data_IF_270220953205
#
_entry.id   IF_270220953205
#
_cell.length_a   1.000
_cell.length_b   1.000
_cell.length_c   1.000
_cell.angle_alpha   90.00
_cell.angle_beta   90.00
_cell.angle_gamma   90.00
#
_symmetry.space_group_name_H-M   'P 1'
#
loop_
_entity.id
_entity.type
_entity.pdbx_description
1 polymer ?
#
# COMPACT_ATOMS: atom_id res chain seq x y z
N UNK A 1 3.69 18.24 -6.83
CA UNK A 1 2.84 18.46 -5.83
C UNK A 1 2.73 17.41 -5.19
N UNK A 2 2.72 17.39 -3.64
CA UNK A 2 2.52 15.94 -2.78
C UNK A 2 1.11 15.82 -2.27
N UNK A 3 1.08 15.03 -1.91
CA UNK A 3 -0.43 15.02 -1.15
C UNK A 3 -0.12 14.17 0.49
N UNK A 4 -1.25 14.43 1.01
CA UNK A 4 -1.21 13.85 2.28
C UNK A 4 -2.63 13.68 2.70
N UNK A 5 -2.68 12.42 3.62
CA UNK A 5 -4.09 11.87 3.93
C UNK A 5 -4.01 11.94 5.91
N UNK A 6 -5.05 12.40 6.13
CA UNK A 6 -5.61 12.59 7.25
C UNK A 6 -6.68 11.59 7.36
N UNK A 7 -7.09 10.80 8.36
CA UNK A 7 -7.35 9.63 8.18
C UNK A 7 -8.34 9.69 10.26
N UNK A 8 -9.91 9.25 9.67
CA UNK A 8 -10.95 9.00 10.68
C UNK A 8 -11.65 7.71 10.63
N UNK A 9 -11.65 6.91 11.63
CA UNK A 9 -12.37 5.44 11.82
C UNK A 9 -13.93 6.12 12.28
N UNK A 10 -14.98 5.51 11.64
CA UNK A 10 -16.33 5.71 11.85
C UNK A 10 -16.66 4.03 12.21
N UNK A 11 -17.06 4.12 13.48
CA UNK A 11 -17.82 3.24 13.93
C UNK A 11 -19.26 3.18 14.12
N UNK A 12 -19.59 2.28 14.63
CA UNK A 12 -21.29 1.91 14.74
C UNK A 12 -21.57 2.90 15.75
N UNK A 13 -20.85 3.52 16.76
CA UNK A 13 -21.33 4.40 17.09
C UNK A 13 -21.82 5.36 17.18
N UNK A 14 -20.92 6.13 15.92
CA UNK A 14 -21.03 7.05 15.38
C UNK A 14 -22.61 7.30 14.47
N UNK A 15 -22.87 8.84 14.90
CA UNK A 15 -23.63 9.34 13.96
C UNK A 15 -23.88 9.28 12.16
N UNK A 16 -22.78 9.81 11.92
CA UNK A 16 -22.50 9.46 10.35
C UNK A 16 -22.66 8.03 9.71
N UNK A 17 -21.95 6.57 10.64
CA UNK A 17 -22.19 5.10 10.07
C UNK A 17 -23.07 4.92 9.27
N UNK A 18 -24.61 5.06 9.67
CA UNK A 18 -25.58 5.44 8.42
C UNK A 18 -25.65 5.52 7.43
N UNK A 19 -24.98 6.90 7.32
CA UNK A 19 -24.66 7.99 5.85
C UNK A 19 -23.66 7.03 5.05
N UNK A 20 -22.30 6.29 6.04
CA UNK A 20 -21.55 6.20 5.28
C UNK A 20 -21.36 4.88 4.87
N UNK A 21 -22.34 3.61 5.43
CA UNK A 21 -23.38 2.38 4.80
C UNK A 21 -24.02 2.43 3.76
N UNK A 22 -24.70 3.60 3.71
CA UNK A 22 -25.53 3.18 2.82
C UNK A 22 -25.07 3.97 1.60
N UNK A 23 -24.45 5.06 1.28
CA UNK A 23 -22.98 5.74 0.50
C UNK A 23 -22.81 4.52 -0.37
N UNK A 24 -22.05 3.75 0.55
CA UNK A 24 -21.27 2.50 -0.32
C UNK A 24 -22.07 1.32 -0.49
N UNK A 25 -23.25 1.25 -0.05
CA UNK A 25 -23.65 0.32 -0.61
C UNK A 25 -24.17 0.88 -2.18
N UNK A 26 -24.80 2.02 -2.37
CA UNK A 26 -25.43 2.51 -3.53
C UNK A 26 -23.96 2.71 -4.37
N UNK A 27 -22.95 3.08 -4.60
CA UNK A 27 -21.70 3.10 -5.20
C UNK A 27 -21.30 1.83 -5.55
N UNK A 28 -21.39 0.92 -5.02
CA UNK A 28 -21.13 -0.67 -5.30
C UNK A 28 -22.06 -0.82 -6.23
N UNK A 29 -23.57 -0.81 -5.85
CA UNK A 29 -24.43 -0.93 -7.11
C UNK A 29 -24.60 0.15 -8.30
N UNK A 30 -24.15 1.37 -8.51
CA UNK A 30 -23.85 2.10 -9.09
C UNK A 30 -22.46 1.50 -10.05
N UNK A 31 -21.38 1.46 -9.49
CA UNK A 31 -20.36 0.71 -10.54
C UNK A 31 -20.71 -0.80 -11.14
N UNK A 32 -20.78 -0.99 -10.16
CA UNK A 32 -21.15 -2.92 -11.24
C UNK A 32 -22.29 -2.78 -12.32
N UNK A 33 -23.23 -1.21 -12.75
CA UNK A 33 -23.81 -0.76 -13.29
C UNK A 33 -23.36 -0.08 -14.21
N UNK A 34 -22.37 0.34 -14.26
CA UNK A 34 -21.42 1.39 -14.73
C UNK A 34 -20.45 0.24 -15.29
N UNK A 35 -19.86 -0.98 -15.06
CA UNK A 35 -19.03 -2.05 -15.79
C UNK A 35 -19.67 -2.78 -16.36
N UNK A 36 -21.14 -3.20 -15.73
CA UNK A 36 -22.36 -4.20 -17.08
C UNK A 36 -21.86 -3.60 -18.18
N UNK A 37 -22.33 -2.37 -18.50
CA UNK A 37 -22.03 -1.50 -19.44
C UNK A 37 -20.91 -1.09 -20.40
N UNK A 38 -20.08 -1.01 -19.77
CA UNK A 38 -18.43 -0.89 -20.10
C UNK A 38 -17.64 -2.19 -21.03
N UNK A 39 -18.22 -3.41 -20.25
CA UNK A 39 -17.68 -4.65 -20.37
C UNK A 39 -18.21 -4.97 -21.84
N UNK A 40 -19.72 -5.25 -21.78
CA UNK A 40 -20.81 -5.33 -23.16
C UNK A 40 -20.77 -4.71 -24.05
N UNK A 41 -20.03 -3.61 -23.81
CA UNK A 41 -19.86 -2.63 -24.84
C UNK A 41 -18.45 -3.03 -25.71
N UNK A 42 -17.69 -3.27 -24.93
CA UNK A 42 -16.25 -3.62 -25.39
C UNK A 42 -16.53 -5.36 -25.89
N UNK A 43 -17.47 -5.73 -25.13
CA UNK A 43 -17.27 -7.28 -25.71
C UNK A 43 -17.60 -7.83 -26.95
N UNK A 44 -19.04 -7.05 -27.44
CA UNK A 44 -20.50 -7.08 -28.38
C UNK A 44 -19.56 -5.80 -29.29
N UNK A 45 -18.85 -5.08 -29.18
CA UNK A 45 -18.56 -4.01 -30.26
C UNK A 45 -18.19 -4.68 -32.07
N UNK A 46 -17.59 -5.70 -32.11
CA UNK A 46 -17.17 -6.11 -33.37
C UNK A 46 -18.01 -7.60 -33.43
N UNK A 47 -18.91 -7.85 -32.77
CA UNK A 47 -19.72 -9.59 -33.06
C UNK A 47 -20.59 -9.40 -33.74
N UNK A 48 -20.82 -10.62 -34.83
CA UNK A 48 -21.84 -10.70 -35.21
C UNK A 48 -23.34 -11.49 -34.61
N UNK A 49 -23.47 -12.37 -33.51
CA UNK A 49 -23.91 -13.30 -32.43
C UNK A 49 -24.07 -11.86 -31.37
N UNK A 50 -24.31 -11.39 -30.69
CA UNK A 50 -24.21 -10.76 -29.48
C UNK A 50 -25.18 -11.77 -28.10
N UNK A 51 -24.60 -11.63 -27.51
CA UNK A 51 -25.60 -12.18 -26.01
C UNK A 51 -26.84 -11.72 -25.78
N UNK A 52 -27.58 -11.89 -24.98
CA UNK A 52 -28.43 -11.13 -24.29
C UNK A 52 -28.78 -9.88 -23.68
N UNK A 53 -27.35 -9.70 -22.92
CA UNK A 53 -26.74 -8.55 -21.97
C UNK A 53 -26.27 -7.66 -23.29
N UNK A 54 -25.47 -8.07 -24.15
CA UNK A 54 -24.80 -7.14 -25.20
C UNK A 54 -26.28 -6.42 -25.95
N UNK A 55 -27.00 -7.71 -26.36
CA UNK A 55 -28.07 -6.85 -27.45
C UNK A 55 -28.95 -5.38 -26.51
N UNK A 56 -29.10 -6.20 -25.16
CA UNK A 56 -29.75 -4.76 -24.34
C UNK A 56 -29.13 -3.34 -24.18
N UNK A 57 -27.51 -3.67 -24.19
CA UNK A 57 -26.72 -2.35 -24.16
C UNK A 57 -26.92 -1.59 -25.32
N UNK A 58 -26.74 -2.61 -26.33
CA UNK A 58 -26.68 -1.76 -27.42
C UNK A 58 -28.15 -1.53 -28.03
N UNK A 59 -29.31 -2.07 -27.33
CA UNK A 59 -30.62 -0.93 -27.58
C UNK A 59 -30.30 0.21 -26.97
N UNK A 60 -29.92 0.21 -25.47
CA UNK A 60 -29.00 1.18 -24.61
C UNK A 60 -28.57 2.86 -25.39
N UNK A 61 -27.61 2.15 -26.21
CA UNK A 61 -26.65 2.97 -26.80
C UNK A 61 -27.47 3.26 -28.28
N UNK A 62 -28.15 2.91 -28.89
CA UNK A 62 -29.12 3.26 -29.73
C UNK A 62 -30.08 4.29 -29.46
N UNK A 63 -30.80 4.14 -28.12
CA UNK A 63 -31.39 5.35 -27.39
C UNK A 63 -30.78 6.55 -27.40
N UNK A 64 -29.01 6.28 -26.79
CA UNK A 64 -28.62 7.23 -26.45
C UNK A 64 -28.35 8.03 -27.96
N UNK A 65 -28.02 7.48 -28.91
CA UNK A 65 -27.83 7.95 -30.31
C UNK A 65 -28.80 8.52 -30.97
N UNK A 66 -29.91 8.23 -30.62
CA UNK A 66 -31.44 8.74 -30.82
C UNK A 66 -31.50 10.21 -30.08
N UNK A 67 -31.29 10.12 -28.58
CA UNK A 67 -31.32 12.07 -28.06
C UNK A 67 -29.88 12.21 -28.19
N UNK A 68 -29.11 12.13 -28.97
CA UNK A 68 -27.84 12.67 -29.29
C UNK A 68 -27.23 12.22 -30.39
N UNK A 69 -27.60 12.81 -31.75
CA UNK A 69 -26.95 12.31 -32.72
C UNK A 69 -26.08 12.10 -33.10
N UNK A 70 -24.75 12.94 -32.64
CA UNK A 70 -23.54 13.62 -32.32
C UNK A 70 -22.56 12.58 -32.05
N UNK A 71 -23.38 11.61 -31.17
CA UNK A 71 -22.27 11.25 -29.93
C UNK A 71 -22.27 9.39 -30.99
N UNK A 72 -20.99 8.88 -31.05
CA UNK A 72 -20.42 8.22 -31.67
C UNK A 72 -19.86 6.73 -30.62
N UNK A 73 -20.49 5.89 -30.23
CA UNK A 73 -19.79 5.00 -29.00
C UNK A 73 -18.54 4.11 -29.66
N UNK A 74 -17.36 3.94 -28.99
CA UNK A 74 -16.08 3.33 -29.80
C UNK A 74 -16.43 2.29 -28.74
N UNK A 75 -15.39 1.35 -29.37
CA UNK A 75 -15.26 -0.24 -28.71
C UNK A 75 -15.15 0.13 -27.36
N UNK A 76 -14.42 1.02 -26.43
CA UNK A 76 -14.08 1.25 -25.70
C UNK A 76 -14.85 2.90 -25.28
N UNK A 77 -15.85 2.29 -24.46
CA UNK A 77 -16.67 3.77 -24.09
C UNK A 77 -15.85 4.91 -23.50
N UNK A 78 -16.37 5.94 -23.65
CA UNK A 78 -15.62 7.06 -22.75
C UNK A 78 -16.66 7.17 -21.78
N UNK A 79 -16.19 8.24 -20.27
CA UNK A 79 -16.82 8.33 -19.70
C UNK A 79 -17.88 9.38 -20.06
N UNK A 80 -17.99 10.37 -20.39
CA UNK A 80 -18.81 11.46 -21.52
C UNK A 80 -20.08 10.57 -21.74
N UNK A 81 -19.91 9.12 -22.45
CA UNK A 81 -20.81 8.59 -23.28
C UNK A 81 -21.75 7.83 -22.16
N UNK A 82 -20.83 6.58 -21.49
CA UNK A 82 -21.27 6.08 -20.35
C UNK A 82 -22.14 6.85 -19.27
N UNK A 83 -21.77 8.22 -18.86
CA UNK A 83 -22.34 9.27 -18.15
C UNK A 83 -24.07 9.30 -19.06
N UNK A 84 -24.02 9.87 -20.21
CA UNK A 84 -24.89 10.41 -20.82
C UNK A 84 -25.94 9.10 -21.19
N UNK A 85 -25.46 7.65 -21.12
CA UNK A 85 -26.20 6.58 -21.33
C UNK A 85 -26.78 6.70 -20.19
N UNK A 86 -26.17 6.56 -18.99
CA UNK A 86 -26.75 6.30 -17.90
C UNK A 86 -28.33 7.47 -17.45
N UNK A 87 -27.83 8.14 -17.82
CA UNK A 87 -29.12 9.42 -17.76
C UNK A 87 -30.22 8.97 -19.14
N UNK A 88 -30.04 9.06 -20.22
CA UNK A 88 -30.71 8.84 -21.32
C UNK A 88 -31.74 7.51 -20.62
N UNK A 89 -31.56 6.16 -19.84
CA UNK A 89 -31.99 5.35 -20.01
C UNK A 89 -32.49 5.26 -18.46
N UNK A 90 -32.53 6.46 -17.67
CA UNK A 90 -33.00 6.41 -16.68
C UNK A 90 -32.61 5.42 -15.51
N UNK A 91 -31.45 5.18 -15.55
CA UNK A 91 -30.68 4.15 -14.66
C UNK A 91 -30.84 4.21 -13.07
N UNK A 92 -31.83 3.43 -12.37
CA UNK A 92 -32.20 3.33 -11.36
C UNK A 92 -31.02 3.62 -10.23
N UNK A 93 -29.52 3.05 -10.48
CA UNK A 93 -28.56 2.64 -9.50
C UNK A 93 -28.18 3.88 -10.01
N UNK A 94 -27.61 4.93 -10.79
CA UNK A 94 -27.14 6.53 -11.58
C UNK A 94 -27.87 7.31 -10.42
N UNK A 95 -29.51 7.47 -10.55
CA UNK A 95 -30.33 8.33 -9.74
C UNK A 95 -30.84 8.03 -8.32
N UNK A 96 -30.00 6.43 -7.02
CA UNK A 96 -30.37 6.12 -6.45
C UNK A 96 -30.08 6.55 -4.81
N UNK A 97 -29.32 8.41 -5.36
CA UNK A 97 -29.72 9.41 -3.96
C UNK A 97 -28.30 9.40 -3.62
N UNK A 98 -27.21 8.94 -4.51
CA UNK A 98 -25.52 9.58 -4.57
C UNK A 98 -25.95 11.06 -4.74
N UNK A 99 -25.12 11.70 -4.42
CA UNK A 99 -24.61 12.92 -4.58
C UNK A 99 -24.24 12.91 -5.85
N UNK A 100 -24.22 14.38 -6.84
CA UNK A 100 -24.41 14.22 -8.21
C UNK A 100 -22.95 13.78 -8.70
N UNK A 101 -21.77 14.78 -7.75
CA UNK A 101 -20.53 14.23 -8.36
C UNK A 101 -19.85 13.22 -7.80
N UNK A 102 -20.48 12.74 -6.85
CA UNK A 102 -20.12 10.76 -6.58
C UNK A 102 -20.58 9.98 -7.50
N UNK A 103 -22.16 10.02 -7.68
CA UNK A 103 -22.19 9.27 -8.99
C UNK A 103 -21.37 9.71 -9.94
N UNK A 104 -21.02 10.25 -10.41
CA UNK A 104 -20.18 10.96 -11.67
C UNK A 104 -18.45 10.04 -11.35
N UNK A 105 -18.20 10.22 -9.95
CA UNK A 105 -17.05 9.54 -10.11
C UNK A 105 -17.57 8.13 -10.14
N UNK A 106 -17.88 7.44 -9.42
CA UNK A 106 -18.06 6.36 -9.31
C UNK A 106 -18.27 5.67 -10.77
N UNK A 107 -19.35 6.18 -11.69
CA UNK A 107 -19.32 5.76 -13.14
C UNK A 107 -17.91 6.16 -13.49
N UNK A 108 -17.16 7.28 -13.50
CA UNK A 108 -15.76 7.33 -13.95
C UNK A 108 -15.03 6.46 -13.62
N UNK A 109 -14.67 5.72 -12.42
CA UNK A 109 -13.79 4.65 -12.09
C UNK A 109 -14.39 3.37 -12.55
N UNK A 110 -15.20 2.65 -12.98
CA UNK A 110 -15.51 1.78 -13.63
C UNK A 110 -14.79 1.87 -14.72
N UNK A 111 -15.04 3.05 -15.62
CA UNK A 111 -14.28 3.61 -17.29
C UNK A 111 -12.84 3.35 -16.62
N UNK A 112 -12.37 3.95 -15.90
CA UNK A 112 -10.66 4.02 -15.48
C UNK A 112 -10.06 2.77 -14.85
N UNK A 113 -10.99 1.83 -14.11
CA UNK A 113 -10.34 0.29 -14.42
C UNK A 113 -10.27 0.02 -15.29
N UNK A 114 -11.26 -0.03 -16.21
CA UNK A 114 -11.16 -0.58 -17.76
C UNK A 114 -9.68 -0.40 -18.40
N UNK A 115 -9.63 1.02 -18.32
CA UNK A 115 -8.85 1.09 -19.30
C UNK A 115 -7.56 0.84 -18.61
N UNK A 116 -7.22 0.96 -17.53
CA UNK A 116 -5.76 -0.04 -16.14
C UNK A 116 -5.55 -1.28 -16.89
N UNK A 117 -6.98 -1.78 -16.78
CA UNK A 117 -6.68 -3.43 -17.43
C UNK A 117 -5.90 -3.32 -19.27
N UNK A 118 -6.75 -2.60 -19.60
CA UNK A 118 -6.25 -2.50 -21.40
C UNK A 118 -4.58 -2.02 -21.63
N UNK A 119 -3.93 -1.01 -20.37
CA UNK A 119 -2.80 -0.34 -20.16
C UNK A 119 -1.80 -2.00 -20.02
N UNK A 120 -2.22 -2.68 -18.89
CA UNK A 120 -1.61 -3.49 -17.94
C UNK A 120 -1.57 -4.85 -19.33
N UNK A 121 -2.60 -5.35 -19.73
CA UNK A 121 -2.45 -6.14 -21.19
C UNK A 121 -1.56 -5.54 -22.18
N UNK A 122 -1.08 -4.38 -22.59
CA UNK A 122 -0.35 -3.92 -23.43
C UNK A 122 1.17 -4.06 -23.19
N UNK A 123 0.79 -3.51 -21.87
CA UNK A 123 2.61 -4.09 -21.05
C UNK A 123 2.93 -5.19 -20.97
N UNK A 124 1.81 -6.49 -20.81
CA UNK A 124 2.18 -7.67 -20.65
C UNK A 124 2.55 -8.70 -22.18
N UNK A 125 1.97 -8.06 -23.07
CA UNK A 125 1.97 -8.58 -23.95
C UNK A 125 3.92 -8.33 -24.55
N UNK A 126 4.70 -6.93 -24.11
CA UNK A 126 6.12 -6.68 -24.27
C UNK A 126 6.42 -7.21 -22.90
N UNK A 127 6.21 -7.43 -21.78
CA UNK A 127 6.70 -7.75 -20.66
C UNK A 127 6.16 -8.90 -19.45
N UNK A 128 6.05 -10.34 -20.34
CA UNK A 128 5.15 -11.10 -19.54
C UNK A 128 5.34 -11.40 -18.11
N UNK A 129 7.06 -11.44 -17.85
CA UNK A 129 7.94 -11.71 -17.00
C UNK A 129 7.44 -10.57 -15.60
N UNK A 130 7.11 -9.42 -16.09
CA UNK A 130 6.68 -8.41 -15.07
C UNK A 130 5.35 -9.14 -13.98
N UNK A 131 4.93 -10.22 -14.85
CA UNK A 131 3.42 -10.12 -14.35
C UNK A 131 3.21 -11.68 -14.07
N UNK A 132 2.20 -12.69 -13.14
CA UNK A 132 2.27 -13.38 -12.17
C UNK A 132 1.15 -14.21 -13.27
N UNK A 133 0.60 -14.03 -14.57
CA UNK A 133 -0.40 -14.15 -15.36
C UNK A 133 -0.89 -12.91 -16.42
N UNK A 134 -1.40 -13.85 -17.21
CA UNK A 134 -2.43 -12.32 -18.36
C UNK A 134 -3.51 -11.57 -17.31
N UNK A 135 -2.70 -10.22 -17.15
CA UNK A 135 -4.25 -9.39 -16.74
C UNK A 135 -5.77 -9.76 -16.99
N UNK A 136 -6.75 -9.96 -15.86
CA UNK A 136 -8.24 -10.42 -16.56
C UNK A 136 -8.83 -9.14 -16.19
N UNK A 137 -9.90 -8.91 -17.23
CA UNK A 137 -11.08 -8.20 -16.85
C UNK A 137 -11.42 -7.70 -15.30
N UNK A 138 -11.59 -6.56 -15.70
CA UNK A 138 -12.86 -6.04 -14.33
C UNK A 138 -13.51 -6.78 -13.51
N UNK A 139 -13.71 -7.33 -12.86
CA UNK A 139 -14.78 -7.74 -11.97
C UNK A 139 -15.88 -7.21 -11.48
N UNK A 140 -17.34 -7.42 -11.45
CA UNK A 140 -18.09 -6.96 -10.30
C UNK A 140 -17.96 -7.41 -9.03
N UNK A 141 -18.11 -5.66 -8.47
CA UNK A 141 -17.82 -6.27 -6.89
C UNK A 141 -18.84 -6.84 -6.12
N UNK A 142 -18.32 -8.16 -5.38
CA UNK A 142 -18.96 -9.31 -5.10
C UNK A 142 -19.25 -8.99 -3.75
N UNK A 143 -18.56 -8.05 -2.88
CA UNK A 143 -19.09 -7.31 -1.82
C UNK A 143 -19.88 -6.67 -1.67
N UNK A 144 -20.69 -6.05 -0.94
CA UNK A 144 -21.90 -5.31 -0.14
C UNK A 144 -21.49 -3.81 -0.67
N UNK A 145 -20.31 -3.40 -0.30
CA UNK A 145 -19.26 -2.23 0.02
C UNK A 145 -18.54 -2.04 -1.02
N UNK A 146 -18.62 -0.32 -1.59
CA UNK A 146 -17.00 0.17 -2.48
C UNK A 146 -17.21 1.33 -1.76
N UNK A 147 -16.03 1.56 -1.66
CA UNK A 147 -15.15 2.71 -1.46
C UNK A 147 -15.69 3.82 -2.18
N UNK A 148 -16.39 4.80 -1.36
CA UNK A 148 -16.57 5.92 -2.46
C UNK A 148 -15.65 7.03 -2.40
N UNK A 149 -15.85 8.34 -3.57
CA UNK A 149 -14.91 9.22 -3.35
C UNK A 149 -16.34 10.30 -3.80
N UNK A 150 -15.58 11.12 -2.95
CA UNK A 150 -16.77 12.78 -2.82
C UNK A 150 -15.66 13.73 -3.13
N UNK A 151 -15.65 14.53 -4.32
CA UNK A 151 -14.45 15.49 -4.35
C UNK A 151 -14.85 16.62 -3.47
N UNK A 152 -13.92 17.75 -3.78
CA UNK A 152 -13.96 19.07 -2.95
C UNK A 152 -15.54 19.70 -3.31
N UNK A 153 -15.68 19.58 -4.62
CA UNK A 153 -17.03 20.47 -4.70
C UNK A 153 -17.97 20.07 -3.96
N UNK A 154 -18.61 18.75 -2.96
CA UNK A 154 -19.67 18.46 -2.53
C UNK A 154 -18.95 18.28 -1.15
N UNK A 155 -17.84 18.11 -0.75
CA UNK A 155 -17.28 18.35 0.62
C UNK A 155 -16.49 19.42 1.24
N UNK A 156 -16.45 20.17 1.84
CA UNK A 156 -16.38 21.55 2.12
C UNK A 156 -15.85 21.26 3.48
N UNK A 157 -14.84 22.21 4.05
CA UNK A 157 -14.41 22.85 4.78
C UNK A 157 -14.30 23.80 5.57
N UNK A 158 -14.84 24.07 7.47
CA UNK A 158 -15.34 24.93 7.84
C UNK A 158 -13.91 25.21 8.64
N UNK A 159 -12.98 26.34 8.82
CA UNK A 159 -12.65 26.84 9.78
C UNK A 159 -12.59 26.78 11.14
N UNK A 160 -12.20 26.31 11.86
CA UNK A 160 -12.53 25.95 13.67
C UNK A 160 -11.55 26.70 14.41
N UNK A 161 -11.67 27.11 15.73
CA UNK A 161 -10.42 27.98 16.32
C UNK A 161 -9.41 26.77 16.66
N UNK A 162 -9.03 25.30 16.42
CA UNK A 162 -7.99 24.87 16.67
C UNK A 162 -8.26 23.78 15.23
N UNK A 163 -8.52 23.86 14.45
CA UNK A 163 -8.71 22.92 13.21
C UNK A 163 -9.52 23.04 12.37
N UNK A 164 -10.18 21.59 11.47
CA UNK A 164 -11.45 22.55 10.50
C UNK A 164 -12.89 21.09 10.82
N UNK A 165 -13.81 21.91 10.42
CA UNK A 165 -15.22 21.28 10.48
C UNK A 165 -15.38 20.33 8.99
N UNK A 166 -15.45 19.36 8.61
CA UNK A 166 -15.78 19.00 7.27
C UNK A 166 -17.16 19.03 7.20
N UNK A 167 -18.30 19.11 6.29
CA UNK A 167 -19.22 19.09 5.68
C UNK A 167 -19.09 18.08 4.82
N UNK A 168 -20.19 16.65 4.67
CA UNK A 168 -19.87 16.22 3.32
C UNK A 168 -21.82 16.13 2.88
N UNK A 169 -21.62 16.29 2.02
CA UNK A 169 -23.10 16.03 1.11
C UNK A 169 -24.04 15.18 1.87
N UNK A 170 -25.82 15.78 1.37
CA UNK A 170 -27.06 15.00 1.75
C UNK A 170 -26.86 14.97 3.28
N UNK A 171 -25.82 15.38 4.42
CA UNK A 171 -26.07 15.03 6.12
C UNK A 171 -25.38 17.05 6.57
N UNK A 172 -26.61 16.60 7.82
CA UNK A 172 -26.14 18.17 8.21
C UNK A 172 -25.14 18.09 8.74
N UNK A 173 -24.45 16.58 9.52
CA UNK A 173 -23.13 16.47 10.82
C UNK A 173 -22.38 16.44 10.13
N UNK A 174 -21.57 17.48 10.99
CA UNK A 174 -20.19 18.31 10.67
C UNK A 174 -19.14 17.51 11.69
N UNK A 175 -18.16 17.23 11.09
CA UNK A 175 -16.98 16.33 11.89
C UNK A 175 -15.24 17.30 12.07
N UNK A 176 -15.38 17.01 13.50
CA UNK A 176 -14.23 18.03 13.04
C UNK A 176 -12.98 17.65 13.51
N UNK A 177 -11.81 18.15 12.78
CA UNK A 177 -10.09 17.46 12.85
C UNK A 177 -9.95 18.27 13.49
N UNK A 178 -8.75 17.87 14.28
CA UNK A 178 -8.00 19.02 15.06
C UNK A 178 -6.38 18.74 14.21
N UNK A 179 -5.65 19.95 14.27
CA UNK A 179 -4.45 19.94 13.65
C UNK A 179 -4.45 19.91 11.69
N UNK A 180 -5.20 20.02 11.34
CA UNK A 180 -5.29 20.69 9.68
C UNK A 180 -5.57 21.97 9.87
N UNK A 181 -4.66 22.62 8.97
CA UNK A 181 -4.52 23.96 8.96
C UNK A 181 -5.85 24.41 7.82
N UNK A 182 -6.38 25.49 8.12
CA UNK A 182 -7.07 26.47 7.79
C UNK A 182 -7.08 26.14 5.91
N UNK A 183 -6.39 26.83 5.94
CA UNK A 183 -4.93 26.94 4.20
C UNK A 183 -5.16 25.86 3.77
N UNK A 184 -5.53 24.45 4.19
CA UNK A 184 -4.94 23.39 3.89
C UNK A 184 -6.21 23.04 2.72
N UNK A 185 -5.68 22.69 1.15
CA UNK A 185 -6.63 22.46 0.07
C UNK A 185 -7.19 20.75 -0.09
N UNK A 186 -8.33 21.08 0.43
CA UNK A 186 -8.93 19.41 0.35
C UNK A 186 -8.93 18.97 -1.55
N UNK A 187 -8.59 17.84 -1.62
CA UNK A 187 -8.68 17.69 -2.76
C UNK A 187 -9.78 16.61 -3.20
N UNK A 188 -9.96 15.91 -2.11
CA UNK A 188 -11.10 14.29 -2.24
C UNK A 188 -11.28 13.75 -0.85
N UNK A 189 -12.39 13.60 -0.50
CA UNK A 189 -12.48 12.81 0.80
C UNK A 189 -13.28 10.96 0.15
N UNK A 190 -12.52 10.33 0.76
CA UNK A 190 -12.82 8.62 0.40
C UNK A 190 -13.51 8.33 1.71
N UNK A 191 -14.69 7.39 1.37
CA UNK A 191 -14.92 6.45 2.74
C UNK A 191 -14.79 5.36 1.88
N UNK A 192 -13.85 4.55 2.85
CA UNK A 192 -13.76 2.87 2.71
C UNK A 192 -14.32 2.22 3.50
N UNK A 193 -14.97 0.87 3.13
CA UNK A 193 -15.14 -0.14 4.35
C UNK A 193 -14.03 -0.79 4.74
N UNK A 194 -14.09 -0.30 6.25
CA UNK A 194 -12.83 -0.63 7.29
C UNK A 194 -13.10 -2.10 8.29
N UNK A 195 -12.60 -3.39 7.82
CA UNK A 195 -13.12 -4.38 9.11
C UNK A 195 -14.54 -3.75 9.93
N UNK A 196 -15.85 -3.79 8.99
CA UNK A 196 -16.77 -3.77 10.15
C UNK A 196 -16.64 -2.11 10.47
N UNK A 197 -16.04 -1.21 10.00
CA UNK A 197 -16.16 0.25 10.18
C UNK A 197 -16.18 1.08 9.13
N UNK A 198 -16.11 2.26 8.85
CA UNK A 198 -15.51 2.82 7.78
C UNK A 198 -14.30 3.70 8.08
N UNK A 199 -13.52 3.84 7.25
CA UNK A 199 -12.15 4.88 7.37
C UNK A 199 -12.88 6.27 6.20
N UNK A 200 -12.33 7.26 6.79
CA UNK A 200 -12.85 7.74 5.77
C UNK A 200 -11.37 8.79 6.05
N UNK A 201 -11.06 9.21 4.56
CA UNK A 201 -9.90 9.92 4.47
C UNK A 201 -10.05 10.82 3.68
N UNK A 202 -9.16 12.17 4.15
CA UNK A 202 -9.23 13.23 3.62
C UNK A 202 -7.96 13.52 2.79
N UNK A 203 -7.79 14.01 1.62
CA UNK A 203 -6.65 13.93 0.81
C UNK A 203 -6.37 15.64 0.63
N UNK A 204 -5.44 16.41 1.04
CA UNK A 204 -4.89 17.35 0.73
C UNK A 204 -3.57 17.35 0.06
N UNK A 205 -3.85 18.60 -0.77
CA UNK A 205 -2.54 18.93 -1.82
C UNK A 205 -1.58 19.92 -1.12
N UNK A 206 -0.76 19.66 -1.27
CA UNK A 206 0.38 20.16 -0.64
C UNK A 206 1.88 20.51 -1.73
N UNK A 207 2.48 21.36 -1.31
CA UNK A 207 4.15 21.95 -2.16
C UNK A 207 4.47 20.55 -2.01
N UNK A 208 5.62 20.47 -2.95
CA UNK A 208 6.46 18.86 -2.92
C UNK A 208 7.31 19.71 -1.60
N UNK A 209 7.78 18.40 -1.28
CA UNK A 209 9.12 18.65 -0.21
C UNK A 209 10.34 18.95 -0.93
N UNK A 210 11.14 19.78 -0.16
CA UNK A 210 12.38 20.55 -0.74
C UNK A 210 13.19 19.80 -0.30
N UNK A 211 14.24 19.10 -0.95
CA UNK A 211 15.48 18.15 -0.78
C UNK A 211 16.48 18.94 0.26
N UNK A 212 16.83 18.16 0.91
CA UNK A 212 17.89 19.15 2.11
C UNK A 212 19.21 18.74 1.40
N UNK A 213 20.24 19.41 0.58
CA UNK A 213 21.16 19.21 0.40
C UNK A 213 22.49 19.30 1.39
N UNK A 214 22.62 20.06 2.19
CA UNK A 214 23.02 20.26 3.59
C UNK A 214 23.77 19.01 4.23
N UNK A 215 22.54 18.32 4.22
CA UNK A 215 22.69 16.47 4.74
C UNK A 215 24.33 15.82 3.90
N UNK A 216 25.30 15.56 4.22
CA UNK A 216 26.57 14.70 3.46
C UNK A 216 25.97 13.28 3.14
N UNK A 217 26.06 12.74 4.32
CA UNK A 217 25.67 11.49 4.62
C UNK A 217 24.62 10.42 3.99
N UNK A 218 25.14 9.45 3.75
CA UNK A 218 23.93 8.56 2.79
C UNK A 218 23.74 6.61 3.90
N UNK A 219 22.48 6.88 3.88
CA UNK A 219 22.23 6.06 4.70
C UNK A 219 21.37 4.35 3.74
N UNK A 220 21.57 3.29 4.19
CA UNK A 220 20.94 1.90 3.34
C UNK A 220 20.28 1.26 4.12
N UNK A 221 18.82 0.51 3.47
CA UNK A 221 18.36 -0.54 4.31
C UNK A 221 18.07 -1.44 3.72
N UNK A 222 18.48 -2.46 4.15
CA UNK A 222 18.07 -3.97 3.95
C UNK A 222 16.68 -4.25 4.52
N UNK A 223 15.90 -4.92 4.12
CA UNK A 223 14.47 -5.49 4.33
C UNK A 223 14.04 -6.55 4.83
N UNK A 224 13.94 -7.27 5.52
CA UNK A 224 14.31 -9.08 6.20
C UNK A 224 12.74 -9.31 6.72
N UNK A 225 12.93 -10.63 6.81
CA UNK A 225 11.19 -11.32 7.69
C UNK A 225 11.56 -11.20 9.11
N UNK A 226 12.65 -11.48 9.68
CA UNK A 226 12.67 -11.27 11.34
C UNK A 226 13.06 -10.28 11.78
N UNK A 227 14.04 -8.87 11.00
CA UNK A 227 14.39 -7.84 11.15
C UNK A 227 13.58 -6.97 10.36
N UNK A 228 13.12 -6.54 10.62
CA UNK A 228 12.21 -5.77 9.22
C UNK A 228 12.95 -4.63 8.51
N UNK A 229 13.87 -4.11 9.07
CA UNK A 229 14.91 -3.23 8.77
C UNK A 229 16.35 -3.13 9.05
N UNK A 230 17.21 -3.67 8.31
CA UNK A 230 18.65 -3.05 8.86
C UNK A 230 19.15 -2.41 8.14
N UNK A 231 19.61 -0.57 8.69
CA UNK A 231 20.17 0.39 8.63
C UNK A 231 21.32 0.51 8.73
N UNK A 232 22.35 1.08 7.42
CA UNK A 232 23.63 1.31 7.71
C UNK A 232 23.81 2.68 7.29
N UNK A 233 24.56 3.61 7.95
CA UNK A 233 25.13 4.97 7.17
C UNK A 233 26.59 4.69 7.20
N UNK A 234 26.97 5.83 6.17
CA UNK A 234 28.33 5.86 5.29
C UNK A 234 29.34 6.54 6.48
N UNK A 235 28.60 7.35 7.95
CA UNK A 235 29.35 7.75 8.92
C UNK A 235 29.98 6.80 10.32
N UNK A 236 29.56 5.14 10.24
CA UNK A 236 30.02 4.21 10.68
C UNK A 236 29.15 3.44 11.53
N UNK A 237 27.94 3.88 11.53
CA UNK A 237 26.35 3.61 12.53
C UNK A 237 25.67 2.63 11.71
N UNK A 238 25.11 2.33 12.65
CA UNK A 238 23.97 1.14 12.66
C UNK A 238 23.14 0.29 13.24
N UNK A 239 21.81 0.10 12.55
CA UNK A 239 20.77 -0.28 13.79
C UNK A 239 19.91 -1.54 12.99
N UNK A 240 19.37 -2.04 13.82
CA UNK A 240 18.10 -3.18 13.62
C UNK A 240 17.32 -2.70 14.07
N UNK A 241 15.69 -3.09 13.37
CA UNK A 241 14.52 -3.24 13.68
C UNK A 241 13.69 -4.58 13.63
N UNK A 242 13.54 -4.95 14.84
CA UNK A 242 12.65 -6.22 14.91
C UNK A 242 11.61 -6.64 14.27
N UNK A 243 11.12 -7.39 14.04
CA UNK A 243 9.76 -8.00 13.15
C UNK A 243 9.15 -8.67 13.99
N UNK A 244 9.89 -9.40 15.44
CA UNK A 244 9.26 -10.37 15.98
C UNK A 244 7.74 -9.90 16.60
N UNK A 245 7.30 -8.39 17.45
CA UNK A 245 6.06 -8.45 17.49
C UNK A 245 5.08 -9.17 17.02
N UNK A 246 5.16 -7.81 15.49
CA UNK A 246 4.21 -8.08 14.14
C UNK A 246 4.49 -9.42 14.22
N UNK A 247 5.00 -10.15 13.75
CA UNK A 247 4.76 -11.77 12.91
C UNK A 247 4.39 -12.64 14.37
N UNK A 248 4.39 -12.61 15.89
CA UNK A 248 3.94 -13.11 16.89
C UNK A 248 2.00 -12.93 16.69
N UNK A 249 2.35 -11.69 16.52
CA UNK A 249 0.98 -11.01 16.25
C UNK A 249 0.05 -11.54 15.26
N UNK A 250 0.59 -11.55 14.17
CA UNK A 250 0.17 -12.09 12.78
C UNK A 250 -0.22 -13.54 12.58
N UNK A 251 0.67 -14.40 13.54
CA UNK A 251 0.13 -15.49 13.30
C UNK A 251 -0.94 -15.98 14.56
N UNK A 252 -0.94 -15.05 15.07
CA UNK A 252 -2.24 -15.45 16.83
C UNK A 252 -3.38 -14.86 15.51
N UNK A 253 -3.62 -13.57 14.89
CA UNK A 253 -4.24 -13.17 14.00
C UNK A 253 -4.87 -14.66 13.18
N UNK A 254 -3.58 -15.04 12.52
CA UNK A 254 -4.46 -15.85 11.63
C UNK A 254 -4.71 -17.37 11.79
N UNK A 255 -4.19 -17.63 13.14
CA UNK A 255 -5.00 -19.07 14.45
C UNK A 255 -6.18 -19.17 14.70
N UNK A 256 -6.26 -17.81 15.36
CA UNK A 256 -7.92 -16.83 15.29
C UNK A 256 -8.47 -16.82 14.36
N UNK A 257 -8.24 -16.54 13.23
CA UNK A 257 -9.19 -16.38 12.16
C UNK A 257 -9.83 -17.76 11.43
N UNK A 258 -8.41 -18.65 11.74
CA UNK A 258 -8.96 -19.92 10.93
C UNK A 258 -9.79 -20.77 11.73
N UNK A 259 -9.74 -20.44 12.85
CA UNK A 259 -10.87 -21.17 13.91
C UNK A 259 -11.99 -20.43 13.62
N UNK A 260 -11.97 -18.92 13.65
CA UNK A 260 -13.64 -18.65 13.77
C UNK A 260 -13.77 -19.03 12.51
N UNK A 261 -13.66 -18.80 11.32
CA UNK A 261 -14.16 -19.21 9.64
C UNK A 261 -13.92 -20.63 9.66
N UNK A 262 -13.71 -21.58 10.68
CA UNK A 262 -14.16 -23.07 10.77
C UNK A 262 -15.40 -23.08 11.32
N UNK A 263 -15.81 -22.26 12.21
CA UNK A 263 -16.90 -22.45 12.58
C UNK A 263 -18.03 -21.57 12.15
N UNK A 264 -18.07 -20.62 11.08
CA UNK A 264 -18.68 -19.83 10.45
C UNK A 264 -19.62 -20.51 9.21
N UNK A 265 -18.32 -21.27 8.24
CA UNK A 265 -18.24 -22.19 7.19
C UNK A 265 -19.20 -23.68 7.77
N UNK A 266 -19.12 -24.43 9.22
CA UNK A 266 -19.81 -25.30 9.30
C UNK A 266 -21.51 -25.22 9.03
N UNK A 267 -21.29 -26.55 8.32
CA UNK A 267 -22.51 -26.58 7.90
C UNK A 267 -23.23 -25.91 6.84
N UNK A 268 -22.07 -24.95 5.92
CA UNK A 268 -22.48 -24.11 4.85
C UNK A 268 -21.39 -24.22 3.90
N UNK A 269 -21.39 -25.18 2.98
CA UNK A 269 -20.76 -25.68 1.90
C UNK A 269 -20.19 -24.32 1.22
N UNK A 270 -19.46 -23.64 1.13
CA UNK A 270 -18.62 -22.18 0.13
C UNK A 270 -19.41 -21.08 0.83
N UNK A 271 -20.03 -21.01 1.54
CA UNK A 271 -19.85 -19.12 1.76
C UNK A 271 -19.94 -18.92 3.18
N UNK A 272 -19.10 -18.06 3.00
CA UNK A 272 -18.33 -17.53 4.45
C UNK A 272 -19.16 -16.29 4.73
N UNK A 273 -19.45 -15.91 5.56
CA UNK A 273 -20.56 -14.21 6.27
C UNK A 273 -19.66 -13.68 7.07
N UNK A 274 -18.89 -13.17 7.06
CA UNK A 274 -18.57 -12.20 8.10
C UNK A 274 -19.09 -11.92 9.60
N UNK A 275 -18.23 -12.59 10.64
CA UNK A 275 -19.00 -12.11 12.22
C UNK A 275 -18.25 -10.83 12.15
N UNK A 276 -19.42 -9.62 13.35
CA UNK A 276 -18.35 -8.64 14.40
C UNK A 276 -17.13 -9.36 14.98
N UNK A 277 -17.10 -10.79 15.69
CA UNK A 277 -15.93 -11.01 16.07
C UNK A 277 -14.92 -11.21 15.07
N UNK A 278 -15.26 -11.43 14.11
CA UNK A 278 -13.79 -11.59 12.98
C UNK A 278 -13.44 -10.22 12.62
N UNK A 279 -14.51 -9.34 12.70
CA UNK A 279 -14.15 -8.06 11.92
C UNK A 279 -13.86 -6.89 12.91
N UNK A 280 -13.66 -6.87 14.28
CA UNK A 280 -12.96 -6.51 15.52
C UNK A 280 -12.09 -7.22 15.52
N UNK A 281 -11.50 -8.73 15.33
CA UNK A 281 -10.31 -9.84 15.26
C UNK A 281 -9.20 -8.96 14.19
N UNK A 282 -9.96 -8.70 13.10
CA UNK A 282 -9.39 -7.74 11.93
C UNK A 282 -8.99 -6.66 11.50
N UNK A 283 -9.66 -5.56 12.87
CA UNK A 283 -9.42 -4.47 13.11
C UNK A 283 -8.26 -4.26 14.24
N UNK A 284 -8.10 -4.77 14.86
CA UNK A 284 -7.48 -5.34 16.02
C UNK A 284 -6.09 -5.19 15.45
N UNK A 285 -5.37 -6.20 14.45
CA UNK A 285 -4.51 -6.91 13.84
C UNK A 285 -4.22 -5.69 13.24
N UNK A 286 -4.96 -5.29 12.06
CA UNK A 286 -4.39 -4.36 10.99
C UNK A 286 -4.11 -2.88 11.34
N UNK A 287 -4.48 -2.47 12.90
CA UNK A 287 -4.38 -0.87 13.52
C UNK A 287 -3.20 -1.59 14.22
N UNK A 288 -2.82 -2.55 15.11
CA UNK A 288 -1.23 -2.88 15.25
C UNK A 288 -0.22 -2.82 14.22
N UNK A 289 -0.14 -3.46 13.01
CA UNK A 289 0.19 -3.89 12.37
C UNK A 289 0.65 -1.90 11.76
N UNK A 290 -0.08 -1.46 11.83
CA UNK A 290 -0.25 -0.14 11.30
C UNK A 290 0.54 0.81 11.91
N UNK A 291 0.22 0.52 13.49
CA UNK A 291 0.76 1.25 14.40
C UNK A 291 2.83 1.18 14.49
N UNK A 292 3.00 -0.20 14.55
CA UNK A 292 4.31 -0.62 14.47
C UNK A 292 5.19 -0.16 13.20
N UNK A 293 4.49 0.26 12.28
CA UNK A 293 5.01 -0.26 11.24
C UNK A 293 5.07 1.77 11.24
N UNK A 294 4.42 2.70 11.70
CA UNK A 294 4.53 4.05 11.85
C UNK A 294 5.85 4.35 12.85
N UNK A 295 5.74 3.63 13.81
CA UNK A 295 6.88 3.61 14.89
C UNK A 295 8.21 3.71 14.08
N UNK A 296 8.02 1.83 13.69
CA UNK A 296 9.63 1.59 13.05
C UNK A 296 9.54 3.01 12.05
N UNK A 297 9.07 3.19 10.90
CA UNK A 297 9.28 4.34 10.21
C UNK A 297 9.85 5.41 10.64
N UNK A 298 9.25 5.61 11.68
CA UNK A 298 9.54 7.15 12.36
C UNK A 298 10.97 6.92 12.74
N UNK A 299 11.43 6.23 13.76
CA UNK A 299 12.53 5.75 14.85
C UNK A 299 13.58 5.60 12.89
N UNK A 300 13.45 4.81 12.13
CA UNK A 300 14.24 5.09 10.62
C UNK A 300 14.57 6.82 10.01
N UNK A 301 13.67 7.21 10.35
CA UNK A 301 13.71 8.60 9.80
C UNK A 301 14.41 9.71 10.98
N UNK A 302 14.10 9.28 12.22
CA UNK A 302 15.56 9.44 13.34
C UNK A 302 16.50 9.55 13.48
N UNK A 303 16.95 8.63 12.75
CA UNK A 303 18.46 7.36 13.05
C UNK A 303 18.63 8.58 11.80
N UNK A 304 17.71 8.55 10.22
CA UNK A 304 18.51 9.46 9.15
C UNK A 304 19.00 10.62 9.54
N UNK A 305 17.74 11.56 10.00
CA UNK A 305 18.05 12.81 10.17
C UNK A 305 19.59 12.99 11.98
N UNK A 306 19.42 12.21 12.49
CA UNK A 306 20.25 12.15 13.53
C UNK A 306 22.04 12.06 12.86
N UNK A 307 22.03 11.13 11.99
CA UNK A 307 23.18 10.81 11.16
C UNK A 307 23.31 11.94 9.96
N UNK A 308 22.78 12.65 9.83
CA UNK A 308 22.94 13.70 8.61
C UNK A 308 22.91 13.38 7.18
N UNK A 309 22.08 11.93 7.13
CA UNK A 309 21.96 11.49 5.91
C UNK A 309 20.98 12.27 5.18
N UNK A 310 21.65 12.77 3.51
CA UNK A 310 20.49 13.82 2.83
C UNK A 310 20.39 12.58 2.19
N UNK A 311 20.48 11.02 1.82
CA UNK A 311 20.53 10.36 0.74
C UNK A 311 20.23 8.80 1.49
N UNK A 312 19.05 8.36 1.55
CA UNK A 312 18.62 6.93 1.88
C UNK A 312 18.04 5.81 0.52
N UNK A 313 18.90 4.87 1.04
CA UNK A 313 18.83 3.83 -0.10
C UNK A 313 17.90 2.87 0.07
N UNK A 314 16.84 2.16 -0.89
CA UNK A 314 15.78 1.42 -0.48
C UNK A 314 16.43 0.34 -0.79
N UNK A 315 16.40 -0.71 -0.44
CA UNK A 315 16.66 -2.09 -1.24
C UNK A 315 15.50 -2.63 -1.79
N UNK A 316 15.64 -3.16 -2.65
CA UNK A 316 14.17 -3.47 -3.45
C UNK A 316 14.63 -5.15 -4.11
N UNK A 317 13.56 -5.77 -4.25
CA UNK A 317 13.83 -7.09 -4.47
C UNK A 317 12.16 -7.13 -5.74
N UNK A 318 11.93 -6.79 -7.10
CA UNK A 318 10.41 -6.72 -7.63
C UNK A 318 10.02 -8.06 -7.52
N UNK A 319 10.76 -8.88 -7.24
CA UNK A 319 10.23 -10.47 -7.54
C UNK A 319 9.96 -10.94 -6.14
N UNK A 320 10.03 -10.38 -4.66
CA UNK A 320 10.24 -10.73 -3.90
C UNK A 320 9.52 -12.09 -3.01
N UNK A 321 7.85 -11.65 -3.22
CA UNK A 321 6.80 -12.24 -3.21
C UNK A 321 6.39 -13.74 -4.35
N UNK A 322 7.38 -13.72 -4.83
CA UNK A 322 6.80 -15.03 -6.05
C UNK A 322 7.94 -15.55 -6.15
N UNK A 323 7.23 -17.13 -6.72
CA UNK A 323 7.71 -17.90 -6.64
C UNK A 323 8.51 -18.89 -5.08
N UNK A 324 8.45 -17.97 -4.44
CA UNK A 324 8.95 -18.55 -3.06
C UNK A 324 8.90 -19.76 -2.45
N UNK A 325 10.02 -20.48 -3.05
CA UNK A 325 9.92 -22.25 -2.46
C UNK A 325 10.62 -22.62 -1.11
N UNK A 326 10.41 -21.71 -0.18
CA UNK A 326 10.91 -21.74 1.12
C UNK A 326 10.13 -22.07 2.17
N UNK A 327 8.98 -22.89 1.69
CA UNK A 327 8.30 -24.18 1.85
C UNK A 327 7.04 -23.32 2.85
N UNK A 328 5.90 -23.97 3.15
CA UNK A 328 4.28 -23.34 3.59
C UNK A 328 4.71 -22.37 4.80
N UNK A 329 5.46 -22.85 5.86
CA UNK A 329 5.40 -22.13 7.07
C UNK A 329 6.25 -20.79 6.82
N UNK A 330 7.63 -20.95 6.55
CA UNK A 330 8.11 -19.50 5.43
C UNK A 330 7.45 -18.51 4.59
N UNK A 331 6.73 -19.39 3.94
CA UNK A 331 5.84 -18.47 2.94
C UNK A 331 4.93 -18.01 3.70
N UNK A 332 4.07 -18.22 4.70
CA UNK A 332 3.32 -18.03 5.15
C UNK A 332 3.33 -16.74 5.97
N UNK A 333 4.74 -16.48 6.91
CA UNK A 333 5.34 -15.86 7.20
C UNK A 333 6.06 -14.58 6.50
N UNK A 334 6.49 -14.82 4.97
CA UNK A 334 7.61 -13.97 4.41
C UNK A 334 5.53 -13.24 3.59
N UNK A 335 4.78 -13.81 3.33
CA UNK A 335 3.46 -13.12 2.54
C UNK A 335 2.87 -11.99 3.33
N UNK A 336 2.75 -12.49 5.00
CA UNK A 336 2.19 -11.80 5.98
C UNK A 336 2.71 -10.70 6.35
N UNK A 337 3.92 -10.34 5.77
CA UNK A 337 5.12 -9.30 6.19
C UNK A 337 4.28 -7.96 5.37
N UNK A 338 4.29 -6.57 6.19
CA UNK A 338 3.98 -5.60 5.81
C UNK A 338 5.01 -5.05 5.16
N UNK A 339 6.27 -5.14 4.66
CA UNK A 339 6.94 -4.36 4.14
C UNK A 339 7.05 -3.46 3.19
N UNK A 340 6.17 -3.86 2.25
CA UNK A 340 5.58 -2.91 1.03
C UNK A 340 4.79 -1.30 1.82
N UNK A 341 4.01 -1.91 2.44
CA UNK A 341 3.66 -0.82 3.24
C UNK A 341 4.90 -0.18 4.47
N UNK A 342 5.37 -0.59 4.81
CA UNK A 342 6.21 -0.15 5.80
C UNK A 342 7.85 0.91 4.75
N UNK A 343 7.94 0.10 3.61
CA UNK A 343 8.72 0.97 2.35
C UNK A 343 8.10 2.28 2.56
N UNK A 344 6.36 2.35 2.05
CA UNK A 344 6.28 3.35 1.54
C UNK A 344 5.74 4.49 2.65
N UNK A 345 5.68 3.67 3.98
CA UNK A 345 5.86 4.98 4.91
C UNK A 345 7.19 5.54 5.35
N UNK A 346 8.07 4.50 5.11
CA UNK A 346 9.47 5.35 5.23
C UNK A 346 9.74 6.35 3.93
N UNK A 347 9.32 6.06 2.57
CA UNK A 347 9.45 6.93 1.81
C UNK A 347 9.06 8.32 1.69
N UNK A 348 7.39 8.49 1.98
CA UNK A 348 7.12 9.53 2.37
C UNK A 348 7.49 10.27 3.42
N UNK A 349 8.01 10.04 4.35
CA UNK A 349 8.57 10.71 5.81
C UNK A 349 9.59 10.76 5.81
N UNK A 350 10.50 10.40 4.37
CA UNK A 350 11.93 10.54 4.44
C UNK A 350 12.27 12.49 3.27
N UNK A 351 11.08 11.74 2.03
CA UNK A 351 10.57 12.90 1.09
C UNK A 351 10.24 14.34 2.46
N UNK A 352 9.13 14.13 3.30
CA UNK A 352 9.02 15.30 4.36
C UNK A 352 10.15 15.73 5.04
N UNK A 353 11.04 14.67 5.68
CA UNK A 353 12.14 15.52 5.71
C UNK A 353 13.40 16.03 5.02
N UNK A 354 12.83 15.88 4.05
CA UNK A 354 13.52 16.30 2.70
C UNK A 354 15.18 15.79 2.68
N UNK A 355 15.25 14.36 2.48
CA UNK A 355 16.01 12.98 2.25
C UNK A 355 15.39 12.62 1.17
N UNK A 356 16.27 12.14 0.07
CA UNK A 356 16.42 12.05 -1.15
C UNK A 356 16.46 10.39 -1.14
N UNK A 357 15.16 9.50 -1.83
CA UNK A 357 15.48 8.52 -2.06
C UNK A 357 15.95 7.74 -2.70
N UNK A 358 16.68 6.29 -3.17
CA UNK A 358 17.20 5.65 -3.65
C UNK A 358 16.44 4.43 -3.99
N UNK A 359 16.05 3.83 -5.13
CA UNK A 359 15.91 2.30 -4.98
C UNK A 359 16.70 1.60 -5.58
N UNK A 360 17.59 0.39 -4.69
CA UNK A 360 18.81 -0.43 -5.55
C UNK A 360 17.97 -1.80 -5.63
N UNK A 361 18.49 -2.43 -6.39
CA UNK A 361 18.27 -3.84 -6.54
C UNK A 361 19.14 -4.71 -5.47
N UNK A 362 18.67 -5.68 -5.33
CA UNK A 362 19.78 -6.14 -3.76
C UNK A 362 20.05 -7.56 -4.28
N UNK A 363 20.34 -8.27 -5.50
CA UNK A 363 21.08 -9.19 -5.61
C UNK A 363 22.27 -9.34 -5.13
N UNK A 364 22.31 -10.82 -4.27
CA UNK A 364 23.79 -11.17 -4.17
C UNK A 364 24.50 -9.99 -2.67
N UNK A 365 23.86 -9.08 -2.13
CA UNK A 365 24.17 -8.05 -1.61
C UNK A 365 24.63 -8.98 -0.18
N UNK A 366 23.84 -10.25 0.37
CA UNK A 366 23.88 -11.10 1.63
C UNK A 366 25.01 -11.90 1.28
N UNK A 367 25.75 -11.91 -0.06
CA UNK A 367 26.63 -12.71 -0.55
C UNK A 367 27.78 -12.45 -0.82
N UNK A 368 28.37 -11.17 -1.53
CA UNK A 368 29.57 -10.39 -1.47
C UNK A 368 30.05 -10.14 -0.68
N UNK A 369 31.50 -10.19 -0.10
CA UNK A 369 31.62 -9.93 1.38
C UNK A 369 32.32 -8.65 0.79
N UNK A 370 32.35 -7.57 1.98
CA UNK A 370 32.25 -6.26 1.72
C UNK A 370 33.77 -5.67 1.81
N UNK A 371 34.76 -6.64 2.59
CA UNK A 371 36.19 -6.57 3.22
C UNK A 371 36.86 -6.89 1.92
N UNK A 372 36.49 -7.90 1.25
CA UNK A 372 37.17 -8.60 0.35
C UNK A 372 36.79 -7.62 -1.40
N UNK A 373 36.17 -6.55 -0.95
CA UNK A 373 35.30 -6.08 -2.39
C UNK A 373 34.82 -6.68 -3.48
N UNK A 374 34.35 -8.25 -3.15
CA UNK A 374 33.76 -8.72 -3.37
C UNK A 374 32.50 -7.80 -4.68
N UNK A 375 32.59 -8.67 -6.44
CA UNK A 375 31.57 -8.21 -7.34
C UNK A 375 30.50 -8.07 -6.88
N UNK A 376 29.64 -7.18 -7.00
CA UNK A 376 28.14 -7.77 -6.61
C UNK A 376 27.16 -7.57 -7.56
N UNK A 377 27.12 -8.51 -8.76
CA UNK A 377 26.71 -8.79 -9.59
C UNK A 377 24.70 -8.27 -9.63
N UNK A 378 24.31 -8.44 -10.65
CA UNK A 378 22.46 -8.27 -11.09
C UNK A 378 22.11 -9.69 -11.21
N UNK A 379 21.15 -10.31 -10.61
CA UNK A 379 20.67 -11.37 -11.10
C UNK A 379 20.18 -11.32 -12.37
N UNK A 380 20.46 -12.69 -13.47
CA UNK A 380 19.92 -12.87 -14.64
C UNK A 380 20.76 -11.63 -15.77
N UNK A 381 21.87 -10.99 -15.64
CA UNK A 381 22.38 -9.78 -15.74
C UNK A 381 23.98 -10.50 -16.47
N UNK A 382 24.64 -10.36 -14.82
CA UNK A 382 26.19 -10.43 -15.10
C UNK A 382 26.45 -11.35 -14.02
N UNK A 383 25.98 -12.48 -13.44
CA UNK A 383 25.78 -13.33 -12.46
C UNK A 383 26.30 -14.90 -12.81
N UNK A 384 26.68 -15.32 -13.79
CA UNK A 384 26.53 -16.35 -14.51
C UNK A 384 28.29 -16.80 -13.94
N UNK A 385 29.36 -16.13 -13.64
CA UNK A 385 30.72 -16.41 -12.94
C UNK A 385 30.52 -16.13 -11.53
N UNK A 386 29.61 -15.93 -10.97
CA UNK A 386 29.91 -14.71 -9.53
C UNK A 386 30.75 -15.31 -8.43
N UNK A 387 31.59 -15.16 -8.04
CA UNK A 387 32.43 -15.97 -7.09
C UNK A 387 32.61 -14.85 -5.45
N UNK A 388 32.19 -15.57 -4.53
CA UNK A 388 32.54 -14.67 -3.20
C UNK A 388 33.19 -15.34 -2.20
N UNK A 389 34.16 -14.23 -1.53
CA UNK A 389 35.02 -14.92 -0.68
C UNK A 389 34.93 -14.78 0.69
N UNK A 390 33.60 -14.59 1.20
CA UNK A 390 32.91 -14.69 2.58
C UNK A 390 31.86 -15.64 2.34
N UNK A 391 31.33 -16.35 3.91
CA UNK A 391 30.09 -16.83 4.11
C UNK A 391 29.31 -16.68 5.50
N UNK A 392 28.06 -17.07 5.22
CA UNK A 392 27.05 -17.07 5.79
C UNK A 392 27.16 -18.13 7.12
N UNK A 393 27.64 -17.92 7.87
CA UNK A 393 27.97 -19.12 9.10
C UNK A 393 27.04 -19.73 9.78
N UNK A 394 25.91 -18.85 10.03
CA UNK A 394 24.62 -19.09 10.54
C UNK A 394 23.53 -17.78 10.63
N UNK A 395 22.14 -18.16 10.84
CA UNK A 395 20.95 -17.09 10.09
C UNK A 395 21.59 -15.89 11.38
N UNK A 396 21.79 -14.41 10.53
CA UNK A 396 22.33 -13.38 11.05
C UNK A 396 23.62 -13.16 11.24
N UNK A 397 24.56 -14.11 10.99
CA UNK A 397 25.65 -13.97 11.26
C UNK A 397 26.60 -14.14 9.64
N UNK A 398 27.91 -13.34 9.32
CA UNK A 398 28.45 -13.66 7.55
C UNK A 398 29.62 -13.68 8.85
N UNK A 399 31.05 -14.37 8.01
CA UNK A 399 32.12 -13.77 8.23
C UNK A 399 32.58 -13.79 6.76
N UNK A 400 33.31 -12.32 6.62
CA UNK A 400 34.19 -12.34 5.99
C UNK A 400 35.46 -13.15 5.57
N UNK A 401 36.06 -12.81 4.78
CA UNK A 401 37.48 -13.66 4.09
C UNK A 401 38.70 -13.28 4.66
N UNK A 402 38.49 -11.95 4.81
CA UNK A 402 39.39 -11.85 7.01
C UNK A 402 39.58 -12.18 7.75
N UNK A 403 38.54 -13.26 8.06
CA UNK A 403 37.72 -13.60 9.35
C UNK A 403 36.71 -12.85 10.56
N UNK A 404 36.57 -11.77 10.22
CA UNK A 404 35.52 -10.74 10.58
C UNK A 404 34.39 -11.29 10.48
N UNK A 405 33.72 -11.16 11.66
CA UNK A 405 32.35 -11.71 11.71
C UNK A 405 31.35 -10.45 12.07
N UNK A 406 30.65 -10.59 11.04
CA UNK A 406 29.46 -9.36 10.74
C UNK A 406 28.01 -9.51 10.89
N UNK A 407 27.04 -8.42 11.56
CA UNK A 407 25.24 -9.16 11.49
C UNK A 407 25.34 -9.00 9.95
N UNK A 408 24.67 -10.42 9.36
CA UNK A 408 24.50 -10.48 7.93
C UNK A 408 23.43 -9.53 7.31
N UNK A 409 22.58 -9.10 8.08
CA UNK A 409 21.31 -7.49 7.32
C UNK A 409 22.10 -6.34 7.50
N UNK A 410 22.78 -6.18 8.19
CA UNK A 410 23.70 -4.46 8.52
C UNK A 410 24.80 -4.93 6.97
N UNK A 411 25.69 -6.11 7.09
CA UNK A 411 25.99 -6.45 5.94
C UNK A 411 26.06 -6.55 4.30
N UNK A 412 24.47 -7.16 4.57
CA UNK A 412 23.45 -6.79 3.11
C UNK A 412 23.50 -5.13 2.98
N UNK A 413 22.83 -4.83 4.20
CA UNK A 413 22.98 -2.99 3.74
C UNK A 413 23.94 -2.01 3.33
N UNK A 414 24.88 -2.13 3.75
CA UNK A 414 26.60 -1.89 3.38
C UNK A 414 26.42 -2.18 2.28
N UNK A 415 26.35 -3.69 1.82
CA UNK A 415 26.64 -3.98 0.03
C UNK A 415 25.59 -3.11 -0.68
N UNK A 416 24.18 -2.96 -0.31
CA UNK A 416 23.22 -2.11 -0.96
C UNK A 416 23.85 -0.98 -1.23
N UNK A 417 24.14 -0.21 -0.04
CA UNK A 417 25.29 0.81 -0.35
C UNK A 417 26.09 1.06 -1.55
N UNK A 418 26.85 0.40 -1.35
CA UNK A 418 28.26 0.17 -2.53
C UNK A 418 27.63 -0.21 -4.03
N UNK A 419 26.70 -1.01 -4.03
CA UNK A 419 26.04 -1.43 -5.25
C UNK A 419 25.35 0.16 -5.98
N UNK A 420 24.88 0.84 -5.03
CA UNK A 420 24.10 2.50 -5.37
C UNK A 420 25.96 3.09 -5.77
N UNK A 421 25.94 2.99 -4.78
CA UNK A 421 27.68 4.13 -4.73
C UNK A 421 28.99 3.20 -4.47
N UNK A 422 29.87 2.95 -5.83
CA UNK A 422 31.16 2.05 -5.22
C UNK A 422 32.08 2.22 -4.68
N UNK A 423 32.29 3.22 -4.62
CA UNK A 423 33.57 3.89 -3.87
C UNK A 423 32.77 4.35 -2.28
N UNK A 424 31.63 4.49 -1.59
CA UNK A 424 31.37 4.55 -0.55
C UNK A 424 32.61 3.81 0.75
N UNK A 425 33.02 2.77 0.71
CA UNK A 425 33.67 2.03 1.78
C UNK A 425 35.26 2.17 1.35
N UNK A 426 35.68 2.86 0.18
CA UNK A 426 36.98 2.91 -0.35
C UNK A 426 38.30 3.29 0.81
N UNK A 427 37.66 4.04 1.87
CA UNK A 427 38.44 4.81 2.69
C UNK A 427 38.17 3.99 3.85
N UNK A 428 37.52 2.79 4.23
CA UNK A 428 36.72 2.35 5.70
C UNK A 428 37.36 1.38 5.52
N UNK A 429 38.27 1.01 6.88
CA UNK A 429 39.16 -0.35 6.94
C UNK A 429 38.58 -1.06 7.95
N UNK A 430 37.70 -0.17 9.00
CA UNK A 430 36.96 -1.26 10.13
C UNK A 430 35.81 -1.17 9.39
N UNK A 431 35.09 -2.53 9.19
CA UNK A 431 33.83 -2.70 9.46
C UNK A 431 32.90 -3.25 10.77
N UNK A 432 33.47 -3.13 11.83
CA UNK A 432 32.89 -3.47 13.26
C UNK A 432 31.72 -2.87 13.85
N UNK A 433 31.21 -1.57 13.15
CA UNK A 433 30.27 -1.19 13.14
C UNK A 433 29.28 -1.80 12.18
N UNK A 434 29.49 -2.93 11.86
CA UNK A 434 28.24 -3.56 10.93
C UNK A 434 28.07 -4.96 12.07
N UNK A 435 28.96 -5.35 13.45
CA UNK A 435 29.37 -6.28 14.23
C UNK A 435 28.09 -6.60 15.08
N UNK A 436 27.87 -5.06 15.24
CA UNK A 436 27.49 -4.61 16.55
C UNK A 436 26.14 -3.63 16.57
N UNK A 437 25.01 -3.96 16.10
CA UNK A 437 24.22 -2.76 15.58
C UNK A 437 23.19 -2.37 16.81
N UNK A 438 23.14 -1.08 16.48
CA UNK A 438 21.73 -0.60 17.88
C UNK A 438 20.67 -1.71 17.31
N UNK A 439 20.15 -2.12 18.35
CA UNK A 439 18.90 -2.60 18.25
C UNK A 439 17.34 -2.34 18.88
N UNK A 440 16.78 -2.40 18.11
CA UNK A 440 15.17 -1.21 18.20
C UNK A 440 14.44 -2.58 18.35
N UNK A 441 13.70 -2.83 19.46
CA UNK A 441 12.81 -4.61 19.74
C UNK A 441 11.62 -3.60 20.26
N UNK A 442 10.16 -3.97 20.38
CA UNK A 442 9.41 -3.63 20.77
C UNK A 442 9.23 -3.19 22.00
N UNK A 443 10.03 -2.72 22.47
CA UNK A 443 9.95 -2.43 23.94
C UNK A 443 10.67 -1.16 23.91
N UNK A 444 11.65 -0.76 22.83
CA UNK A 444 12.35 0.70 22.71
C UNK A 444 11.57 1.71 21.76
N UNK A 445 10.48 1.06 21.00
CA UNK A 445 10.35 1.89 20.35
C UNK A 445 8.49 1.72 20.68
N UNK A 446 8.07 1.29 22.03
CA UNK A 446 6.66 1.68 22.57
C UNK A 446 7.04 1.30 24.33
N UNK A 447 8.15 2.71 24.45
CA UNK A 447 8.21 2.91 25.93
C UNK A 447 7.44 3.02 27.06
N UNK A 448 6.07 3.00 26.39
CA UNK A 448 4.68 3.44 27.76
C UNK A 448 4.16 2.09 27.70
N UNK A 449 4.51 1.52 27.02
CA UNK A 449 4.12 -0.51 27.09
C UNK A 449 4.65 -1.28 27.76
N UNK A 450 5.95 -0.82 28.77
CA UNK A 450 6.50 -1.11 29.58
C UNK A 450 5.69 -1.91 30.80
N UNK A 451 4.78 -3.34 30.91
CA UNK A 451 4.76 -3.29 32.67
C UNK A 451 5.48 -2.71 33.67
N UNK A 452 4.87 -1.53 34.41
CA UNK A 452 5.63 -1.27 35.37
C UNK A 452 5.74 -2.99 36.57
N UNK A 453 6.73 -3.23 36.61
CA UNK A 453 7.45 -4.27 37.24
C UNK A 453 7.30 -3.67 39.07
N UNK A 454 6.31 -4.65 39.48
CA UNK A 454 6.17 -4.55 40.96
C UNK A 454 4.79 -3.80 40.93
N UNK A 455 3.83 -4.39 41.72
CA UNK A 455 3.59 -4.82 43.18
C UNK A 455 2.76 -5.91 43.19
N UNK A 456 3.66 -7.16 43.64
CA UNK A 456 3.09 -8.31 44.22
C UNK A 456 2.27 -8.29 45.55
N UNK A 457 0.77 -7.94 45.51
CA UNK A 457 0.21 -7.84 46.72
C UNK A 457 -0.54 -9.20 46.49
#
# INVERSE_FOLDING_TARGET
MAFTVTQRVISSEDTIYSYCDNLCRKAKLLYNAALFRVRNVFTGYEKEHRTENEIGVFEEIAMLQKAYPTIHVRKVISYYHLEKLMRVTDNPDFFAGLPKQTAQQMTKQAVTDFKNWLASLREYKKHPEKYLGKPRMPHYKKQDLATVIITNQDAVLYPEQNGVSLKLPITKERLYFSNISEDAFLKDVKIKPYHGRFLLCLTFEEPEPVIKTSMPNTCAIDFGTDNFAAIVCDDGSSAIYKGGAVLSDTQWFHKQKAKYVSILTSGHKNRYIPSKRLSDLSYRHANFVKDQCHKISRSIIDFCVEHQAGTLILGVNPLWKQNSRIGRVNNQKFVSMPIAFLRTMITYKALNAGIKIVEQEESYTSKADITAKDYIPTYGVDDENAKFSGVRIKRGLYRCADGTILNADCHAAANIMRKTVPNIWDKTTDFSFLANPKVYGFHELNPKSIPVKGIAA
#
